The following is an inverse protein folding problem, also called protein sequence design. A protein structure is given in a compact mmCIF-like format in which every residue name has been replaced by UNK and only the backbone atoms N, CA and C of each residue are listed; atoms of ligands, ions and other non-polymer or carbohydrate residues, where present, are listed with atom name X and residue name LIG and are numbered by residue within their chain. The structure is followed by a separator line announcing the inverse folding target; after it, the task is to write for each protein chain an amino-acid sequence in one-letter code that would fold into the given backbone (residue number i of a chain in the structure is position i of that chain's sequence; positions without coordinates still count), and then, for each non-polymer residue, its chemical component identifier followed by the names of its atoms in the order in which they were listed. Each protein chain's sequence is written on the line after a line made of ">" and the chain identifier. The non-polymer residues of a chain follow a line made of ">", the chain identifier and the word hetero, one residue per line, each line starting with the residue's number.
data_IF_466718406708
#
_entry.id   IF_466718406708
#
_cell.length_a   1.000
_cell.length_b   1.000
_cell.length_c   1.000
_cell.angle_alpha   90.00
_cell.angle_beta   90.00
_cell.angle_gamma   90.00
#
_symmetry.space_group_name_H-M   'P 1'
#
loop_
_entity.id
_entity.type
_entity.pdbx_description
1 polymer ?
#
# COMPACT_ATOMS: atom_id res chain seq x y z
N UNK A 1 -27.14 -5.63 -23.57
CA UNK A 1 -27.08 -6.53 -23.64
C UNK A 1 -25.08 -6.17 -22.93
N UNK A 2 -24.58 -7.64 -22.88
CA UNK A 2 -23.21 -7.40 -22.26
C UNK A 2 -22.59 -6.69 -23.63
N UNK A 3 -22.90 -7.12 -24.76
CA UNK A 3 -22.03 -6.09 -26.06
C UNK A 3 -22.44 -4.34 -25.95
N UNK A 4 -23.22 -4.41 -25.27
CA UNK A 4 -23.44 -2.75 -25.51
C UNK A 4 -22.80 -2.01 -24.08
N UNK A 5 -22.53 -3.03 -23.09
CA UNK A 5 -22.03 -2.37 -21.82
C UNK A 5 -20.26 -2.62 -22.00
N UNK A 6 -20.13 -3.09 -23.32
CA UNK A 6 -18.38 -3.13 -23.24
C UNK A 6 -17.90 -2.22 -24.12
N UNK A 7 -18.99 -0.88 -24.67
CA UNK A 7 -18.42 0.17 -25.50
C UNK A 7 -17.67 1.42 -24.30
N UNK A 8 -17.61 1.03 -23.73
CA UNK A 8 -17.25 1.86 -22.58
C UNK A 8 -15.58 1.27 -22.14
N UNK A 9 -14.87 2.34 -22.24
CA UNK A 9 -13.33 2.23 -22.30
C UNK A 9 -12.89 1.81 -20.24
N UNK A 10 -13.64 2.10 -19.46
CA UNK A 10 -13.27 1.89 -18.61
C UNK A 10 -13.39 0.50 -17.94
N UNK A 11 -14.39 -0.25 -18.63
CA UNK A 11 -14.64 -1.39 -18.63
C UNK A 11 -13.62 -2.77 -19.56
N UNK A 12 -12.82 -2.54 -20.05
CA UNK A 12 -12.36 -2.86 -21.24
C UNK A 12 -12.07 -4.27 -20.68
N UNK A 13 -11.57 -4.65 -19.57
CA UNK A 13 -11.06 -6.13 -18.75
C UNK A 13 -12.90 -6.78 -18.87
N UNK A 14 -13.70 -6.05 -18.75
CA UNK A 14 -15.27 -7.00 -18.58
C UNK A 14 -15.22 -7.44 -20.07
N UNK A 15 -15.02 -6.58 -21.31
CA UNK A 15 -15.32 -7.05 -22.37
C UNK A 15 -14.10 -8.50 -23.03
N UNK A 16 -13.02 -8.41 -22.48
CA UNK A 16 -12.04 -9.15 -22.86
C UNK A 16 -12.86 -10.65 -21.89
N UNK A 17 -13.60 -10.23 -20.64
CA UNK A 17 -14.06 -11.87 -19.85
C UNK A 17 -15.47 -12.36 -21.05
N UNK A 18 -16.21 -11.37 -21.33
CA UNK A 18 -17.50 -11.57 -21.98
C UNK A 18 -17.18 -12.08 -23.42
N UNK A 19 -16.13 -11.67 -23.97
CA UNK A 19 -16.00 -12.23 -25.21
C UNK A 19 -14.90 -13.67 -25.19
N UNK A 20 -14.35 -13.72 -24.19
CA UNK A 20 -13.63 -15.32 -23.71
C UNK A 20 -14.87 -16.63 -23.65
N UNK A 21 -15.47 -15.87 -22.66
CA UNK A 21 -16.97 -17.01 -21.79
C UNK A 21 -16.11 -18.30 -21.64
N UNK A 22 -14.87 -17.60 -21.09
CA UNK A 22 -13.00 -18.48 -21.34
C UNK A 22 -12.90 -18.38 -19.96
N UNK A 23 -13.50 -19.57 -18.80
CA UNK A 23 -13.34 -19.73 -17.47
C UNK A 23 -11.69 -20.18 -17.13
N UNK A 24 -10.53 -20.19 -18.07
CA UNK A 24 -9.42 -20.29 -17.81
C UNK A 24 -8.65 -19.27 -18.05
N UNK A 25 -9.52 -18.20 -19.23
CA UNK A 25 -9.13 -16.86 -19.17
C UNK A 25 -8.92 -16.24 -17.44
N UNK A 26 -10.36 -16.52 -17.01
CA UNK A 26 -10.65 -15.67 -15.63
C UNK A 26 -9.65 -15.97 -14.71
N UNK A 27 -9.56 -17.57 -15.02
CA UNK A 27 -8.52 -18.11 -13.87
C UNK A 27 -7.21 -17.35 -13.88
N UNK A 28 -6.69 -17.47 -15.27
CA UNK A 28 -5.46 -16.59 -15.51
C UNK A 28 -5.14 -15.39 -14.31
N UNK A 29 -5.75 -14.69 -14.71
CA UNK A 29 -6.32 -13.11 -14.41
C UNK A 29 -6.37 -12.80 -13.01
N UNK A 30 -7.20 -13.83 -12.82
CA UNK A 30 -7.24 -14.18 -10.83
C UNK A 30 -5.98 -14.51 -10.43
N UNK A 31 -5.91 -15.39 -10.61
CA UNK A 31 -4.31 -15.99 -10.49
C UNK A 31 -3.16 -14.65 -10.33
N UNK A 32 -3.13 -13.89 -11.68
CA UNK A 32 -1.97 -13.35 -11.80
C UNK A 32 -2.12 -11.87 -10.70
N UNK A 33 -3.01 -11.48 -10.39
CA UNK A 33 -4.01 -10.48 -9.67
C UNK A 33 -3.50 -10.61 -7.83
N UNK A 34 -3.73 -12.15 -8.11
CA UNK A 34 -3.65 -12.86 -6.43
C UNK A 34 -2.21 -12.82 -6.51
N UNK A 35 -1.42 -13.01 -7.51
CA UNK A 35 0.35 -12.93 -6.94
C UNK A 35 0.73 -11.68 -6.97
N UNK A 36 0.63 -10.94 -7.68
CA UNK A 36 0.44 -9.12 -7.37
C UNK A 36 0.37 -8.71 -6.42
N UNK A 37 -1.13 -9.47 -5.71
CA UNK A 37 -1.32 -8.74 -4.06
C UNK A 37 -0.36 -9.30 -3.33
N UNK A 38 -0.36 -10.70 -3.02
CA UNK A 38 0.98 -11.47 -2.84
C UNK A 38 1.98 -10.82 -2.66
N UNK A 39 2.60 -10.31 -3.84
CA UNK A 39 3.82 -9.37 -3.58
C UNK A 39 4.03 -8.38 -2.96
N UNK A 40 3.32 -7.42 -3.24
CA UNK A 40 2.61 -6.43 -2.43
C UNK A 40 2.87 -6.59 -1.02
N UNK A 41 1.75 -7.29 -1.34
CA UNK A 41 1.99 -7.30 0.96
C UNK A 41 3.16 -7.95 1.24
N UNK A 42 4.02 -8.06 0.72
CA UNK A 42 5.08 -9.14 0.99
C UNK A 42 6.26 -8.02 1.63
N UNK A 43 6.22 -7.00 -0.01
CA UNK A 43 6.98 -5.61 0.43
C UNK A 43 6.47 -4.53 1.26
N UNK A 44 4.87 -4.49 1.40
CA UNK A 44 4.76 -3.71 2.88
C UNK A 44 5.06 -4.16 3.98
N UNK A 45 5.09 -5.28 4.09
CA UNK A 45 5.73 -5.99 5.90
C UNK A 45 6.95 -5.79 5.87
N UNK A 46 7.85 -5.83 4.69
CA UNK A 46 9.31 -5.74 4.71
C UNK A 46 9.55 -4.29 5.47
N UNK A 47 8.92 -2.98 4.50
CA UNK A 47 8.86 -1.88 4.66
C UNK A 47 8.18 -1.66 6.20
N UNK A 48 7.13 -1.97 6.88
CA UNK A 48 6.68 -1.81 8.27
C UNK A 48 7.33 -2.16 9.13
N UNK A 49 8.09 -3.20 8.92
CA UNK A 49 9.73 -3.54 9.66
C UNK A 49 10.59 -2.80 10.03
N UNK A 50 10.77 -1.81 8.58
CA UNK A 50 12.00 -1.12 8.48
C UNK A 50 11.66 0.19 8.70
N UNK A 51 9.92 0.71 9.52
CA UNK A 51 9.52 1.89 10.00
C UNK A 51 9.74 1.31 10.94
N UNK A 52 9.69 0.41 12.09
CA UNK A 52 9.76 0.02 13.25
C UNK A 52 11.27 0.23 13.21
N UNK A 53 12.07 -0.43 12.67
CA UNK A 53 13.73 0.15 13.17
C UNK A 53 13.73 1.60 12.90
N UNK A 54 13.25 2.44 11.95
CA UNK A 54 13.86 3.77 11.96
C UNK A 54 13.40 4.63 12.68
N UNK A 55 12.17 4.41 13.45
CA UNK A 55 11.19 4.64 14.59
C UNK A 55 11.98 4.88 15.82
N UNK A 56 12.46 3.37 16.03
CA UNK A 56 13.33 3.04 17.53
C UNK A 56 14.88 4.05 17.27
N UNK A 57 15.48 4.34 16.15
CA UNK A 57 16.36 4.86 16.12
C UNK A 57 16.16 6.28 15.90
N UNK A 58 15.06 6.82 15.74
CA UNK A 58 14.62 8.22 16.09
C UNK A 58 14.52 8.53 17.03
N UNK A 59 13.43 7.93 17.85
CA UNK A 59 13.34 8.15 19.29
C UNK A 59 14.66 7.73 20.50
N UNK A 60 15.40 7.13 19.98
CA UNK A 60 16.20 6.99 20.48
C UNK A 60 17.46 8.08 20.30
N UNK A 61 17.61 8.49 19.36
CA UNK A 61 18.71 9.56 19.29
C UNK A 61 17.86 11.00 20.06
N UNK A 62 16.46 11.09 19.61
CA UNK A 62 15.69 11.93 20.52
C UNK A 62 16.27 12.44 21.65
N UNK A 63 15.71 11.07 22.44
CA UNK A 63 16.22 11.06 23.69
C UNK A 63 17.53 11.53 24.31
N UNK A 64 18.53 10.84 23.07
CA UNK A 64 20.21 11.03 23.76
C UNK A 64 20.32 12.59 23.30
N UNK A 65 20.06 13.44 22.28
CA UNK A 65 20.01 14.55 22.43
C UNK A 65 19.07 15.81 22.90
N UNK A 66 18.04 15.34 23.66
CA UNK A 66 17.26 16.11 24.68
C UNK A 66 18.46 15.86 26.49
N UNK A 67 18.69 14.75 26.08
CA UNK A 67 19.45 14.34 27.26
C UNK A 67 21.06 15.23 27.63
N UNK A 68 21.93 15.42 26.14
CA UNK A 68 22.71 16.16 25.71
C UNK A 68 22.19 17.19 26.38
N UNK A 69 21.44 18.58 26.08
CA UNK A 69 21.10 19.84 25.66
C UNK A 69 20.68 19.53 27.43
N UNK A 70 20.25 18.95 27.71
CA UNK A 70 19.58 19.26 29.58
C UNK A 70 21.04 19.22 30.13
N UNK A 71 22.02 19.29 30.14
CA UNK A 71 22.83 19.33 30.58
C UNK A 71 23.53 20.71 30.94
N UNK A 72 23.04 21.63 29.72
CA UNK A 72 23.52 23.03 29.73
C UNK A 72 22.19 23.84 30.35
N UNK A 73 22.58 24.20 31.46
CA UNK A 73 21.87 24.77 32.65
C UNK A 73 21.19 26.17 31.83
N UNK A 74 22.12 26.96 31.21
CA UNK A 74 21.91 28.49 30.55
C UNK A 74 20.71 28.25 29.09
N UNK A 75 20.63 26.99 28.53
CA UNK A 75 19.27 27.15 27.70
C UNK A 75 18.24 26.90 28.05
N UNK A 76 17.55 27.43 27.10
CA UNK A 76 15.81 27.81 27.57
C UNK A 76 14.81 26.43 27.16
N UNK A 77 13.64 25.36 27.60
CA UNK A 77 13.42 24.62 27.11
C UNK A 77 13.03 24.94 25.46
N UNK A 78 12.73 25.85 24.91
CA UNK A 78 12.21 26.23 23.50
C UNK A 78 13.71 25.89 22.54
N UNK A 79 14.69 26.77 23.37
CA UNK A 79 15.98 26.55 22.58
C UNK A 79 16.79 25.14 22.37
N UNK A 80 16.17 24.58 23.64
CA UNK A 80 16.59 22.60 23.83
C UNK A 80 15.57 22.46 22.50
N UNK A 81 14.43 22.53 22.31
CA UNK A 81 13.85 21.47 21.44
C UNK A 81 14.20 21.67 19.65
N UNK A 82 14.56 22.92 20.14
CA UNK A 82 15.11 23.37 18.33
C UNK A 82 16.49 22.67 17.93
N UNK A 83 17.74 22.63 19.22
CA UNK A 83 18.48 21.50 18.94
C UNK A 83 18.25 20.51 18.76
N UNK A 84 16.98 19.85 19.47
CA UNK A 84 16.88 18.35 19.41
C UNK A 84 15.86 18.03 17.69
N UNK A 85 15.08 18.80 17.32
CA UNK A 85 15.13 19.20 16.11
C UNK A 85 15.77 19.12 15.12
N UNK A 86 17.18 19.79 15.07
CA UNK A 86 18.30 19.77 14.19
C UNK A 86 18.72 18.49 14.05
N UNK A 87 19.19 18.16 15.51
CA UNK A 87 20.33 16.78 15.85
C UNK A 87 19.28 15.65 15.53
N UNK A 88 17.87 15.71 15.09
CA UNK A 88 17.17 13.99 14.55
C UNK A 88 16.69 14.65 13.44
N UNK A 89 17.02 15.37 12.50
CA UNK A 89 16.74 15.93 11.11
C UNK A 89 16.67 14.83 10.06
N UNK A 90 17.76 14.16 9.91
CA UNK A 90 18.25 13.02 9.42
C UNK A 90 17.04 12.01 9.80
N UNK A 91 17.44 11.62 10.95
CA UNK A 91 16.13 10.46 10.94
C UNK A 91 14.73 10.44 10.91
N UNK A 92 14.32 11.59 11.75
CA UNK A 92 13.08 12.25 10.92
C UNK A 92 12.38 11.91 9.29
N UNK A 93 13.84 12.46 8.59
CA UNK A 93 13.37 12.27 6.99
C UNK A 93 13.34 10.87 6.66
N UNK A 94 14.17 10.19 7.01
CA UNK A 94 13.93 8.66 6.80
C UNK A 94 12.86 8.09 7.10
N UNK A 95 12.55 8.01 8.31
CA UNK A 95 11.41 7.80 8.86
C UNK A 95 9.95 8.18 7.87
N UNK A 96 9.87 9.50 7.11
CA UNK A 96 8.90 10.27 6.45
C UNK A 96 9.38 8.97 5.24
N UNK A 97 10.34 9.51 4.39
CA UNK A 97 10.60 8.38 3.16
C UNK A 97 9.68 7.25 3.14
N UNK A 98 10.24 6.17 4.36
CA UNK A 98 9.47 5.22 4.09
C UNK A 98 8.15 5.10 5.16
N UNK A 99 7.85 5.55 5.38
CA UNK A 99 6.25 6.12 5.65
C UNK A 99 5.73 6.31 4.46
N UNK A 100 5.94 7.27 3.55
CA UNK A 100 5.74 7.88 2.14
C UNK A 100 5.39 5.91 0.75
N UNK A 101 6.63 5.24 1.36
CA UNK A 101 6.74 4.43 0.47
C UNK A 101 5.81 2.98 0.76
N UNK A 102 5.35 3.23 2.66
CA UNK A 102 4.14 2.28 2.85
C UNK A 102 2.74 2.67 2.27
N UNK A 103 2.51 4.46 2.36
CA UNK A 103 1.12 4.82 1.48
C UNK A 103 0.98 4.51 0.10
N UNK A 104 2.17 4.39 -0.36
CA UNK A 104 2.00 3.83 -1.88
C UNK A 104 1.84 2.43 -2.09
N UNK A 105 2.09 1.92 -1.58
CA UNK A 105 2.18 0.28 -1.78
C UNK A 105 0.75 0.18 -1.21
N UNK A 106 0.28 0.55 0.35
CA UNK A 106 -1.09 0.05 0.45
C UNK A 106 -1.94 0.28 -0.52
N UNK A 107 -2.05 2.12 -1.25
CA UNK A 107 -3.01 2.10 -2.35
C UNK A 107 -2.98 1.38 -3.36
N UNK A 108 -1.38 0.96 -4.11
CA UNK A 108 -1.39 -0.19 -5.15
C UNK A 108 -2.37 -1.57 -4.54
N UNK A 109 -2.10 -1.56 -3.37
CA UNK A 109 -2.74 -3.30 -3.02
C UNK A 109 -3.95 -2.98 -2.63
N UNK A 110 -4.57 -1.80 -2.61
CA UNK A 110 -6.12 -1.55 -2.76
C UNK A 110 -6.47 -1.66 -3.71
N UNK A 111 -5.79 -0.94 -4.70
CA UNK A 111 -6.50 -1.07 -5.95
C UNK A 111 -6.46 -2.33 -6.59
N UNK A 112 -5.72 -2.77 -6.34
CA UNK A 112 -5.21 -4.52 -7.00
C UNK A 112 -6.57 -5.38 -6.02
N UNK A 113 -7.15 -4.98 -5.11
CA UNK A 113 -8.42 -5.55 -4.09
C UNK A 113 -9.33 -5.44 -4.97
N UNK A 114 -9.48 -3.90 -5.42
CA UNK A 114 -10.65 -3.91 -6.16
C UNK A 114 -11.14 -4.95 -7.31
N UNK A 115 -9.85 -4.67 -8.09
CA UNK A 115 -10.02 -5.62 -9.05
C UNK A 115 -10.22 -6.79 -9.09
N UNK A 116 -10.02 -7.73 -8.05
CA UNK A 116 -9.74 -9.04 -7.72
C UNK A 116 -11.28 -9.20 -7.41
N UNK A 117 -11.47 -8.18 -6.30
CA UNK A 117 -13.28 -8.49 -6.12
C UNK A 117 -14.32 -7.93 -7.13
N UNK A 118 -13.94 -7.42 -8.56
CA UNK A 118 -14.45 -6.89 -9.60
C UNK A 118 -14.90 -8.49 -10.52
N UNK A 119 -13.33 -9.13 -10.82
CA UNK A 119 -13.56 -10.18 -11.55
C UNK A 119 -14.75 -11.70 -10.81
N UNK A 120 -14.04 -11.41 -9.36
CA UNK A 120 -14.75 -12.07 -8.55
C UNK A 120 -16.42 -12.32 -8.33
N UNK A 121 -16.77 -10.94 -8.75
CA UNK A 121 -18.08 -10.76 -8.91
C UNK A 121 -18.78 -11.28 -10.45
N UNK A 122 -18.09 -10.56 -11.06
CA UNK A 122 -18.33 -11.05 -13.23
C UNK A 122 -18.30 -12.81 -12.87
N UNK A 123 -17.04 -13.44 -12.25
CA UNK A 123 -17.53 -14.81 -12.15
C UNK A 123 -18.73 -15.59 -11.75
N UNK A 124 -18.88 -14.83 -10.45
CA UNK A 124 -20.19 -15.19 -10.12
C UNK A 124 -21.09 -15.40 -10.63
N UNK A 125 -21.47 -14.02 -11.54
CA UNK A 125 -22.64 -13.56 -12.22
C UNK A 125 -22.67 -14.91 -13.46
N UNK A 126 -21.30 -15.26 -14.01
CA UNK A 126 -21.81 -15.66 -15.40
C UNK A 126 -21.96 -17.13 -14.59
N UNK A 127 -21.24 -17.64 -13.65
CA UNK A 127 -21.66 -18.83 -13.48
C UNK A 127 -23.13 -19.53 -12.90
N UNK A 128 -23.97 -17.77 -12.20
CA UNK A 128 -25.00 -17.78 -12.10
C UNK A 128 -26.20 -18.11 -13.22
N UNK A 129 -25.77 -17.19 -14.73
CA UNK A 129 -26.25 -17.43 -15.65
C UNK A 129 -26.26 -18.42 -16.35
N UNK A 130 -25.11 -19.59 -16.21
CA UNK A 130 -24.86 -20.51 -16.69
C UNK A 130 -25.35 -21.89 -16.23
N UNK A 131 -25.73 -21.71 -14.76
CA UNK A 131 -26.55 -22.75 -13.66
C UNK A 131 -27.73 -22.45 -13.81
N UNK A 132 -28.67 -21.47 -14.89
CA UNK A 132 -30.18 -20.96 -15.23
C UNK A 132 -30.48 -21.72 -16.12
N UNK A 133 -29.30 -22.14 -17.14
CA UNK A 133 -29.64 -23.29 -18.26
C UNK A 133 -30.08 -24.83 -17.92
#
# INVERSE_FOLDING_TARGET
>A
TIAQAISNPDFSFIESFADAADTAKVTREMTRLLFIHRNLRKQLRARERERVVLLNNYEKKKRESYMKHNQSASITEKAKNVLVEIDTEKEKYDLEIIEQKIKELTREMNAIKIEIDTWKAISYNLRTEMGSF
#
